data_IF_544153703926
#
_entry.id   IF_544153703926
#
_cell.length_a   1.000
_cell.length_b   1.000
_cell.length_c   1.000
_cell.angle_alpha   90.00
_cell.angle_beta   90.00
_cell.angle_gamma   90.00
#
_symmetry.space_group_name_H-M   'P 1'
#
loop_
_entity.id
_entity.type
_entity.pdbx_description
1 polymer ?
#
# COMPACT_ATOMS: atom_id res chain seq x y z
N UNK A 1 -1.86 -15.41 -17.22
CA UNK A 1 -2.67 -14.91 -16.51
C UNK A 1 -3.54 -14.27 -17.45
N UNK A 2 -4.44 -13.89 -17.55
CA UNK A 2 -5.21 -12.77 -18.54
C UNK A 2 -5.14 -11.53 -17.89
N UNK A 3 -4.99 -10.43 -18.91
CA UNK A 3 -5.31 -8.90 -18.61
C UNK A 3 -5.98 -8.77 -17.88
N UNK A 4 -6.22 -8.02 -16.72
CA UNK A 4 -6.97 -7.28 -16.24
C UNK A 4 -7.04 -6.20 -16.32
N UNK A 5 -8.41 -5.51 -16.61
CA UNK A 5 -8.18 -4.24 -17.04
C UNK A 5 -9.32 -3.10 -15.62
N UNK A 6 -8.93 -2.25 -15.49
CA UNK A 6 -9.34 -1.10 -14.30
C UNK A 6 -9.22 0.10 -15.51
N UNK A 7 -10.81 0.71 -15.40
CA UNK A 7 -11.00 1.61 -15.58
C UNK A 7 -10.65 3.07 -14.87
N UNK A 8 -9.63 4.24 -14.70
CA UNK A 8 -9.37 4.87 -13.68
C UNK A 8 -8.64 5.99 -14.67
N UNK A 9 -8.16 7.12 -13.38
CA UNK A 9 -7.10 7.93 -14.24
C UNK A 9 -5.76 7.15 -13.84
N UNK A 10 -5.15 6.50 -15.23
CA UNK A 10 -4.05 5.83 -14.60
C UNK A 10 -2.83 6.44 -14.05
N UNK A 11 -2.82 7.81 -14.53
CA UNK A 11 -1.22 8.40 -14.27
C UNK A 11 -1.55 8.58 -12.51
N UNK A 12 -2.71 9.32 -12.17
CA UNK A 12 -2.59 8.81 -10.42
C UNK A 12 -2.61 7.60 -9.74
N UNK A 13 -3.39 6.74 -10.34
CA UNK A 13 -3.70 5.38 -10.02
C UNK A 13 -1.68 4.85 -9.71
N UNK A 14 -1.48 5.36 -10.86
CA UNK A 14 0.10 4.44 -10.72
C UNK A 14 1.33 5.60 -9.73
N UNK A 15 0.53 6.48 -9.72
CA UNK A 15 1.62 7.61 -8.32
C UNK A 15 1.30 6.68 -6.97
N UNK A 16 0.07 6.20 -6.76
CA UNK A 16 -0.66 5.43 -5.57
C UNK A 16 -0.12 4.89 -5.29
N UNK A 17 0.20 3.99 -5.89
CA UNK A 17 0.74 2.27 -6.35
C UNK A 17 2.14 2.55 -5.61
N UNK A 18 2.63 3.23 -6.88
CA UNK A 18 4.40 3.54 -6.19
C UNK A 18 4.51 4.08 -5.15
N UNK A 19 3.22 4.92 -4.34
CA UNK A 19 4.08 5.46 -3.22
C UNK A 19 3.77 4.17 -1.80
N UNK A 20 2.79 3.40 -2.31
CA UNK A 20 2.76 1.95 -1.68
C UNK A 20 3.94 1.33 -1.54
N UNK A 21 4.41 0.90 -2.61
CA UNK A 21 5.83 0.05 -3.35
C UNK A 21 6.73 0.85 -2.66
N UNK A 22 7.36 2.16 -2.68
CA UNK A 22 8.01 2.60 -1.82
C UNK A 22 7.87 2.69 -0.57
N UNK A 23 6.97 3.02 0.02
CA UNK A 23 6.89 2.48 1.62
C UNK A 23 7.32 0.84 1.87
N UNK A 24 6.69 0.06 0.98
CA UNK A 24 7.34 -0.92 1.15
C UNK A 24 8.78 -1.68 1.19
N UNK A 25 9.46 -0.74 0.00
CA UNK A 25 11.02 -1.11 0.30
C UNK A 25 11.41 -0.20 1.63
N UNK A 26 10.63 1.10 1.84
CA UNK A 26 11.70 1.43 3.44
C UNK A 26 11.74 0.72 4.52
N UNK A 27 10.99 0.04 4.61
CA UNK A 27 10.74 -1.04 5.64
C UNK A 27 10.73 -2.00 5.47
N UNK A 28 11.85 -2.54 4.23
CA UNK A 28 12.17 -3.91 3.86
C UNK A 28 13.51 -4.45 4.22
N UNK A 29 13.55 -5.44 4.36
CA UNK A 29 15.21 -6.15 5.17
C UNK A 29 15.86 -6.44 3.98
N UNK A 30 17.38 -6.43 3.96
CA UNK A 30 17.84 -7.24 2.95
C UNK A 30 17.07 -8.15 2.27
N UNK A 31 16.88 -9.80 2.49
CA UNK A 31 16.42 -10.47 1.90
C UNK A 31 14.74 -10.70 2.27
N UNK A 32 14.34 -9.55 1.77
CA UNK A 32 12.87 -9.42 2.20
C UNK A 32 11.97 -9.79 0.50
N UNK A 33 10.84 -10.15 0.22
CA UNK A 33 10.46 -10.18 -0.75
C UNK A 33 9.00 -9.28 -0.85
N UNK A 34 9.19 -8.92 -2.03
CA UNK A 34 7.49 -7.84 -2.37
C UNK A 34 6.93 -8.53 -3.09
N UNK A 35 5.77 -9.04 -2.70
CA UNK A 35 4.49 -10.04 -3.95
C UNK A 35 3.49 -8.83 -4.16
N UNK A 36 3.18 -8.65 -5.41
CA UNK A 36 1.68 -8.08 -5.84
C UNK A 36 0.96 -9.27 -6.69
N UNK A 37 -0.35 -10.00 -6.35
CA UNK A 37 -0.93 -9.89 -6.83
C UNK A 37 -2.41 -9.33 -7.37
N UNK A 38 -2.79 -9.74 -8.14
CA UNK A 38 -3.66 -8.89 -9.06
C UNK A 38 -5.11 -10.17 -9.15
N UNK A 39 -6.11 -9.78 -8.50
CA UNK A 39 -7.33 -10.88 -8.69
C UNK A 39 -8.56 -10.14 -9.16
N UNK A 40 -9.29 -10.35 -9.93
CA UNK A 40 -10.80 -9.88 -10.18
C UNK A 40 -11.95 -10.56 -10.38
N UNK A 41 -12.64 -10.40 -9.69
CA UNK A 41 -14.42 -10.61 -9.63
C UNK A 41 -15.45 -9.81 -10.40
N UNK A 42 -16.69 -10.26 -10.19
CA UNK A 42 -17.92 -9.25 -11.27
C UNK A 42 -17.88 -8.08 -10.18
N UNK A 43 -17.58 -7.83 -8.98
CA UNK A 43 -18.26 -6.78 -8.10
C UNK A 43 -16.80 -5.77 -8.20
N UNK A 44 -15.68 -6.48 -7.98
CA UNK A 44 -14.35 -5.60 -7.63
C UNK A 44 -13.09 -6.01 -8.24
N UNK A 45 -11.88 -5.30 -8.37
CA UNK A 45 -10.66 -5.72 -9.02
C UNK A 45 -10.03 -5.02 -7.66
N UNK A 46 -9.23 -6.39 -7.32
CA UNK A 46 -8.11 -6.39 -6.04
C UNK A 46 -6.59 -6.73 -6.48
N UNK A 47 -5.57 -5.29 -6.31
CA UNK A 47 -4.38 -5.69 -5.94
C UNK A 47 -3.57 -5.76 -4.66
N UNK A 48 -3.50 -6.93 -4.22
CA UNK A 48 -2.58 -7.27 -2.98
C UNK A 48 -1.05 -6.98 -3.08
N UNK A 49 -0.64 -6.43 -2.30
CA UNK A 49 1.08 -5.86 -2.03
C UNK A 49 1.45 -6.54 -0.52
N UNK A 50 2.07 -7.22 -0.75
CA UNK A 50 2.92 -8.09 0.40
C UNK A 50 3.86 -7.78 0.57
N UNK A 51 4.20 -7.43 1.98
CA UNK A 51 5.79 -7.74 2.04
C UNK A 51 6.22 -8.54 3.69
N UNK A 52 7.23 -9.12 3.04
CA UNK A 52 7.70 -9.91 4.48
C UNK A 52 8.84 -9.23 5.60
N UNK A 53 8.79 -7.95 5.28
CA UNK A 53 10.07 -6.92 6.12
C UNK A 53 9.59 -7.16 7.29
N UNK A 54 9.91 -6.18 7.80
CA UNK A 54 9.77 -5.64 9.16
C UNK A 54 8.14 -5.35 9.88
N UNK A 55 7.24 -5.25 8.99
CA UNK A 55 5.99 -4.95 9.90
C UNK A 55 5.62 -4.04 10.21
N UNK A 56 4.66 -3.50 10.25
CA UNK A 56 4.37 -1.97 11.13
C UNK A 56 4.20 -2.35 12.51
N UNK A 57 4.26 -1.50 13.65
CA UNK A 57 3.71 -1.77 15.16
C UNK A 57 2.29 -1.14 14.98
N UNK A 58 2.17 -2.12 15.84
CA UNK A 58 0.17 -1.98 16.30
C UNK A 58 -0.10 -1.04 16.29
N UNK A 59 0.70 0.19 17.16
CA UNK A 59 0.21 1.63 17.77
C UNK A 59 0.54 2.43 16.45
N UNK A 60 1.38 1.70 15.31
CA UNK A 60 1.08 2.87 13.79
C UNK A 60 0.22 2.58 13.26
N UNK A 61 -0.18 1.78 13.45
CA UNK A 61 -1.02 0.86 11.97
C UNK A 61 -2.22 1.84 11.89
N UNK A 62 -3.34 2.46 13.12
CA UNK A 62 -4.47 3.18 12.64
C UNK A 62 -3.97 4.43 12.23
N UNK A 63 -2.80 4.90 12.25
CA UNK A 63 -2.08 6.39 12.02
C UNK A 63 -1.08 6.04 10.18
N UNK A 64 -1.00 5.34 9.83
CA UNK A 64 -0.35 5.12 8.88
C UNK A 64 -0.59 5.72 7.58
N UNK A 65 -1.91 6.13 7.62
CA UNK A 65 -2.30 7.22 6.55
C UNK A 65 -2.72 8.72 6.76
N UNK A 66 -2.21 8.72 7.84
CA UNK A 66 -2.46 9.83 8.80
C UNK A 66 -1.39 11.03 7.83
N UNK A 67 -1.35 12.27 7.39
CA UNK A 67 -0.37 13.11 6.72
C UNK A 67 0.65 13.16 8.06
N UNK A 68 1.89 13.77 7.90
CA UNK A 68 3.09 13.61 8.09
C UNK A 68 2.98 12.91 9.43
N UNK A 69 2.42 11.73 9.39
CA UNK A 69 2.46 10.84 10.36
C UNK A 69 3.86 9.97 10.13
N UNK A 70 4.83 9.68 10.87
CA UNK A 70 6.21 8.35 10.66
C UNK A 70 5.64 7.80 11.99
N UNK A 71 5.99 6.43 11.66
CA UNK A 71 6.21 5.25 12.58
C UNK A 71 7.65 5.04 13.08
N UNK A 72 8.01 4.59 14.08
CA UNK A 72 9.31 4.37 15.19
C UNK A 72 10.38 4.05 13.95
N UNK A 73 10.01 2.72 12.69
CA UNK A 73 10.97 2.63 11.44
C UNK A 73 11.01 3.59 10.10
N UNK A 74 10.36 4.65 10.23
CA UNK A 74 10.33 5.50 9.02
C UNK A 74 11.68 6.35 8.53
N UNK A 75 11.99 5.87 7.76
CA UNK A 75 13.58 6.72 7.25
C UNK A 75 13.10 8.40 7.58
N UNK A 76 14.47 9.17 7.86
CA UNK A 76 14.72 10.44 8.08
C UNK A 76 14.38 11.31 7.03
N UNK A 77 13.83 11.05 5.86
CA UNK A 77 14.36 12.03 5.06
C UNK A 77 12.79 11.75 4.08
N UNK A 78 11.52 10.72 4.67
CA UNK A 78 10.31 10.19 4.79
C UNK A 78 9.51 11.90 5.08
N UNK A 79 8.79 11.95 4.23
CA UNK A 79 7.69 13.39 4.87
C UNK A 79 6.32 12.52 5.21
N UNK A 80 6.04 11.78 5.29
CA UNK A 80 4.65 10.91 6.29
C UNK A 80 3.81 11.52 5.25
N UNK A 81 4.16 11.50 4.05
CA UNK A 81 2.87 11.85 2.69
C UNK A 81 2.19 11.11 2.32
N UNK A 82 3.56 9.80 1.56
CA UNK A 82 2.78 8.78 0.30
C UNK A 82 2.12 8.33 0.55
N UNK A 83 1.78 7.38 1.85
CA UNK A 83 0.46 6.87 2.28
C UNK A 83 -0.88 7.39 1.86
N UNK A 84 -0.61 8.40 2.61
CA UNK A 84 -2.13 9.43 2.64
C UNK A 84 -2.20 10.11 1.25
N UNK A 85 -1.43 10.65 0.59
CA UNK A 85 -1.97 10.57 -0.79
C UNK A 85 -2.06 9.66 -1.95
N UNK A 86 -1.94 8.54 -1.67
CA UNK A 86 -2.27 7.05 -1.68
C UNK A 86 -3.20 6.81 -1.77
N UNK A 87 -3.98 6.53 -0.32
CA UNK A 87 -5.45 6.52 -0.23
C UNK A 87 -6.39 7.46 -0.70
N UNK A 88 -5.81 9.11 -0.71
CA UNK A 88 -6.90 9.97 -0.86
C UNK A 88 -6.74 9.61 -2.80
N UNK A 89 -6.47 9.25 -3.31
CA UNK A 89 -6.15 8.92 -4.87
C UNK A 89 -7.00 8.19 -5.32
N UNK A 90 -7.05 7.03 -4.46
CA UNK A 90 -7.52 5.66 -4.57
C UNK A 90 -8.82 5.63 -4.52
N UNK A 91 -9.11 6.63 -3.27
CA UNK A 91 -10.67 6.55 -2.98
C UNK A 91 -11.52 7.69 -3.80
N UNK A 92 -10.73 8.52 -4.32
CA UNK A 92 -11.26 9.59 -6.04
C UNK A 92 -11.85 8.86 -6.89
N UNK A 93 -11.31 7.74 -6.92
CA UNK A 93 -11.56 6.39 -8.38
C UNK A 93 -12.68 5.20 -7.29
N UNK A 94 -12.89 5.99 -6.50
CA UNK A 94 -14.07 4.64 -5.81
C UNK A 94 -13.42 3.72 -5.19
N UNK A 95 -12.05 3.63 -5.18
CA UNK A 95 -11.42 2.49 -4.49
C UNK A 95 -11.48 2.55 -2.81
N UNK A 96 -11.16 1.53 -2.70
CA UNK A 96 -10.50 1.43 -1.20
C UNK A 96 -9.18 0.63 -0.70
N UNK A 97 -8.70 1.14 0.02
CA UNK A 97 -7.11 0.31 0.72
C UNK A 97 -7.60 -0.11 2.25
N UNK A 98 -6.66 -1.10 2.59
CA UNK A 98 -6.31 -1.24 3.90
C UNK A 98 -5.45 -2.27 4.47
N UNK A 99 -4.91 -2.50 5.27
CA UNK A 99 -3.62 -2.84 5.73
C UNK A 99 -3.72 -3.44 6.97
N UNK A 100 -2.77 -5.03 6.83
CA UNK A 100 -2.97 -5.81 7.56
C UNK A 100 -0.83 -5.64 8.26
N UNK A 101 -0.88 -6.02 9.39
CA UNK A 101 0.38 -6.03 9.25
C UNK A 101 0.72 -6.88 10.46
N UNK A 102 1.74 -7.87 11.05
CA UNK A 102 2.37 -8.22 11.91
C UNK A 102 4.04 -7.66 11.98
N UNK A 103 4.03 -7.27 13.09
CA UNK A 103 5.88 -6.72 13.23
C UNK A 103 6.53 -7.67 13.36
N UNK A 104 7.66 -7.56 12.83
CA UNK A 104 8.71 -9.11 12.77
C UNK A 104 7.90 -9.72 11.34
N UNK A 105 7.27 -9.91 11.07
CA UNK A 105 6.69 -10.85 9.73
C UNK A 105 6.51 -10.66 8.69
N UNK A 106 5.42 -9.49 8.05
CA UNK A 106 4.87 -9.32 7.37
C UNK A 106 4.00 -7.68 6.90
N UNK A 107 3.68 -7.41 6.08
CA UNK A 107 2.35 -6.07 5.83
C UNK A 107 2.37 -6.40 4.49
N UNK A 108 0.70 -6.51 4.89
CA UNK A 108 0.02 -6.90 3.36
C UNK A 108 -1.42 -5.25 2.86
N UNK A 109 -0.93 -4.74 1.98
CA UNK A 109 -1.72 -3.23 1.33
C UNK A 109 -2.54 -4.39 0.59
N UNK A 110 -3.87 -3.94 0.66
CA UNK A 110 -5.71 -4.72 -0.27
C UNK A 110 -5.99 -3.57 -0.34
N UNK A 111 -5.79 -2.87 -1.95
CA UNK A 111 -6.56 -1.92 -2.90
C UNK A 111 -7.62 -2.38 -3.23
N UNK A 112 -8.98 -2.25 -3.27
CA UNK A 112 -9.93 -2.83 -4.09
C UNK A 112 -10.71 -1.70 -5.37
N UNK A 113 -10.83 -1.96 -6.86
CA UNK A 113 -11.50 -0.71 -7.10
C UNK A 113 -12.68 -1.70 -7.79
N UNK A 114 -14.01 -0.84 -7.63
CA UNK A 114 -15.43 -1.23 -7.60
C UNK A 114 -15.60 -1.15 -8.98
#
# INVERSE_FOLDING_TARGET
QDNIKLVCDAKWQIEAITNILKNCIEHSKDDSTITIDIDSNKIYKQITIKDNGEGIDEKDLPHIFERFYKGKNSSKDSVGIGLALAKTIIEKDNGSIKVDSKKGKQTIFTIKYY
#
